data_IF_168112234904
#
_entry.id   IF_168112234904
#
_cell.length_a   1.000
_cell.length_b   1.000
_cell.length_c   1.000
_cell.angle_alpha   90.00
_cell.angle_beta   90.00
_cell.angle_gamma   90.00
#
_symmetry.space_group_name_H-M   'P 1'
#
loop_
_entity.id
_entity.type
_entity.pdbx_description
1 polymer ?
#
# COMPACT_ATOMS: atom_id res chain seq x y z
N UNK A 1 23.85 -3.00 10.36
CA UNK A 1 22.94 -2.40 11.07
C UNK A 1 21.87 -3.49 12.16
N UNK A 2 21.90 -3.69 12.87
CA UNK A 2 21.11 -5.03 14.00
C UNK A 2 19.71 -5.01 13.73
N UNK A 3 18.87 -5.71 13.57
CA UNK A 3 17.74 -5.89 13.67
C UNK A 3 17.12 -5.28 15.00
N UNK A 4 17.85 -5.64 16.27
CA UNK A 4 17.35 -5.18 17.50
C UNK A 4 17.33 -3.96 18.02
N UNK A 5 18.58 -3.06 17.21
CA UNK A 5 18.70 -1.57 16.85
C UNK A 5 17.36 -0.91 16.28
N UNK A 6 17.37 -1.36 14.99
CA UNK A 6 15.94 -1.14 14.59
C UNK A 6 14.42 -0.83 15.38
N UNK A 7 14.73 -1.94 16.01
CA UNK A 7 13.14 -2.36 16.89
C UNK A 7 13.17 -1.27 18.20
N UNK A 8 14.35 -1.13 18.87
CA UNK A 8 14.52 -0.32 19.67
C UNK A 8 13.99 1.29 19.05
N UNK A 9 14.68 1.34 18.18
CA UNK A 9 14.58 2.75 17.29
C UNK A 9 13.05 2.91 16.88
N UNK A 10 12.48 1.92 16.22
CA UNK A 10 11.19 1.76 15.89
C UNK A 10 9.92 1.98 17.40
N UNK A 11 10.37 1.21 18.54
CA UNK A 11 9.57 1.94 20.00
C UNK A 11 9.31 2.97 19.97
N UNK A 12 9.95 4.08 19.19
CA UNK A 12 10.29 5.51 19.71
C UNK A 12 9.12 6.12 18.99
N UNK A 13 8.76 5.28 18.33
CA UNK A 13 7.55 6.25 17.01
C UNK A 13 6.21 5.89 17.42
N UNK A 14 6.14 7.26 18.45
CA UNK A 14 4.27 7.64 18.04
C UNK A 14 3.48 8.42 17.65
N UNK A 15 2.58 8.74 17.69
CA UNK A 15 1.16 9.04 16.93
C UNK A 15 1.65 10.73 16.53
N UNK A 16 2.97 11.17 16.60
CA UNK A 16 3.32 12.54 16.03
C UNK A 16 4.27 12.49 15.34
N UNK A 17 5.04 11.42 15.37
CA UNK A 17 5.99 10.50 13.99
C UNK A 17 5.54 9.80 13.17
N UNK A 18 4.40 9.06 13.26
CA UNK A 18 3.77 7.94 12.27
C UNK A 18 3.21 8.91 10.90
N UNK A 19 3.03 8.32 10.36
CA UNK A 19 2.71 9.02 9.27
C UNK A 19 1.23 8.76 9.24
N UNK A 20 0.19 9.88 9.16
CA UNK A 20 -1.31 10.32 9.21
C UNK A 20 -2.07 9.07 7.61
N UNK A 21 -1.47 9.87 6.78
CA UNK A 21 -1.65 9.01 5.39
C UNK A 21 -0.63 8.08 4.47
N UNK A 22 -1.04 6.61 4.68
CA UNK A 22 0.12 6.40 4.01
C UNK A 22 -0.42 5.34 2.55
N UNK A 23 0.11 5.39 1.46
CA UNK A 23 -0.26 4.76 0.39
C UNK A 23 0.73 4.00 -0.20
N UNK A 24 -0.04 2.07 -0.10
CA UNK A 24 0.78 1.77 -0.87
C UNK A 24 0.14 0.84 -2.00
N UNK A 25 1.34 0.56 -2.98
CA UNK A 25 1.63 0.22 -4.17
C UNK A 25 2.15 -1.12 -4.23
N UNK A 26 1.08 -2.50 -4.20
CA UNK A 26 2.08 -3.34 -4.09
C UNK A 26 1.95 -3.84 -2.70
N UNK A 27 0.96 -3.59 -2.17
CA UNK A 27 0.69 -3.74 -0.20
C UNK A 27 0.13 -5.50 0.32
N UNK A 28 -0.40 -6.01 -1.00
CA UNK A 28 -0.54 -7.11 -0.83
C UNK A 28 0.34 -8.28 -0.42
N UNK A 29 1.68 -8.39 -0.68
CA UNK A 29 2.51 -9.77 -0.68
C UNK A 29 3.62 -9.33 -0.53
N UNK A 30 4.64 -9.58 0.11
CA UNK A 30 6.00 -9.58 -0.02
C UNK A 30 6.37 -8.54 0.87
N UNK A 31 7.02 -7.48 0.52
CA UNK A 31 8.11 -6.48 1.24
C UNK A 31 7.05 -5.47 1.91
N UNK A 32 5.95 -5.05 0.73
CA UNK A 32 4.48 -4.19 0.87
C UNK A 32 3.58 -4.48 2.29
N UNK A 33 3.35 -5.79 1.87
CA UNK A 33 2.74 -6.26 3.19
C UNK A 33 3.49 -6.15 4.67
N UNK A 34 4.35 -6.80 4.60
CA UNK A 34 5.04 -7.25 5.99
C UNK A 34 5.47 -5.68 6.57
N UNK A 35 5.50 -4.42 5.39
CA UNK A 35 5.59 -2.82 5.85
C UNK A 35 4.39 -2.74 6.34
N UNK A 36 3.54 -2.95 5.69
CA UNK A 36 2.09 -2.71 6.24
C UNK A 36 2.09 -3.57 7.52
N UNK A 37 2.09 -4.61 7.76
CA UNK A 37 2.09 -5.43 9.19
C UNK A 37 3.27 -4.28 10.18
N UNK A 38 4.47 -4.05 9.89
CA UNK A 38 4.91 -3.06 11.17
C UNK A 38 4.55 -2.11 11.52
N UNK A 39 3.48 -1.16 10.22
CA UNK A 39 3.30 0.00 10.78
C UNK A 39 1.65 -0.63 11.44
N UNK A 40 1.41 -0.94 11.10
CA UNK A 40 0.10 -1.68 11.81
C UNK A 40 0.68 -1.74 13.49
N UNK A 41 1.69 -2.97 13.55
CA UNK A 41 2.23 -2.80 14.66
C UNK A 41 2.74 -1.98 15.78
N UNK A 42 2.83 -1.19 15.02
CA UNK A 42 2.75 0.50 16.23
C UNK A 42 2.08 1.07 17.05
N UNK A 43 0.86 -0.16 16.72
CA UNK A 43 -0.64 0.78 17.65
C UNK A 43 -0.99 1.94 17.40
N UNK A 44 -0.41 2.92 16.66
CA UNK A 44 -0.20 4.00 16.22
C UNK A 44 -2.08 4.67 15.13
N UNK A 45 -2.52 5.54 15.25
CA UNK A 45 -3.64 6.09 14.75
C UNK A 45 -2.95 6.23 12.85
N UNK A 46 -3.33 5.97 11.82
CA UNK A 46 -3.18 6.43 10.57
C UNK A 46 -4.16 5.31 10.00
N UNK A 47 -4.25 6.11 8.62
CA UNK A 47 -4.77 5.99 7.58
C UNK A 47 -3.97 4.77 6.28
N UNK A 48 -4.19 4.25 5.50
CA UNK A 48 -3.71 3.30 5.10
C UNK A 48 -4.44 2.70 3.54
N UNK A 49 -4.00 3.69 2.32
CA UNK A 49 -4.56 3.44 1.51
C UNK A 49 -3.73 2.12 0.72
N UNK A 50 -4.65 0.84 0.20
CA UNK A 50 -3.58 -0.85 -0.26
C UNK A 50 -4.06 -0.49 -1.72
N UNK A 51 -3.50 -0.19 -2.77
CA UNK A 51 -3.37 -0.20 -4.13
C UNK A 51 -3.16 -1.86 -5.02
N UNK A 52 -4.16 -3.05 -5.17
CA UNK A 52 -3.96 -3.81 -5.65
C UNK A 52 -4.76 -4.17 -7.05
N UNK A 53 -4.51 -5.18 -7.49
CA UNK A 53 -5.49 -5.59 -8.58
C UNK A 53 -6.29 -6.72 -8.28
N UNK A 54 -6.95 -6.40 -8.38
CA UNK A 54 -8.72 -6.83 -8.58
C UNK A 54 -8.78 -8.53 -7.76
N UNK A 55 -8.05 -9.35 -8.92
CA UNK A 55 -8.05 -10.60 -8.40
C UNK A 55 -7.01 -10.73 -7.18
N UNK A 56 -6.53 -9.98 -6.58
CA UNK A 56 -6.00 -9.86 -5.18
C UNK A 56 -6.66 -9.40 -3.69
N UNK A 57 -7.95 -8.98 -4.37
CA UNK A 57 -8.99 -8.46 -3.08
C UNK A 57 -9.54 -9.41 -2.15
N UNK A 58 -9.68 -10.78 -3.01
CA UNK A 58 -10.35 -11.53 -1.54
C UNK A 58 -9.35 -12.30 -0.52
N UNK A 59 -7.97 -12.30 -0.98
CA UNK A 59 -7.04 -12.69 -0.19
C UNK A 59 -6.39 -11.40 0.50
N UNK A 60 -6.22 -10.23 0.54
CA UNK A 60 -6.60 -8.92 0.83
C UNK A 60 -7.30 -8.91 2.22
N UNK A 61 -8.12 -8.92 1.71
CA UNK A 61 -9.48 -8.60 2.74
C UNK A 61 -9.12 -9.36 4.14
N UNK A 62 -9.15 -10.83 4.13
CA UNK A 62 -8.44 -11.61 5.25
C UNK A 62 -7.80 -11.08 6.09
N UNK A 63 -6.19 -10.54 5.15
CA UNK A 63 -5.44 -10.17 5.84
C UNK A 63 -5.68 -8.42 6.60
N UNK A 64 -6.59 -7.83 6.29
CA UNK A 64 -7.00 -6.40 6.08
C UNK A 64 -7.36 -6.69 7.51
N UNK A 65 -8.34 -7.45 7.77
CA UNK A 65 -9.40 -7.60 9.10
C UNK A 65 -8.71 -7.99 10.08
N UNK A 66 -7.42 -8.73 9.67
CA UNK A 66 -6.48 -9.34 10.62
C UNK A 66 -5.52 -8.55 11.09
N UNK A 67 -5.27 -7.54 10.33
CA UNK A 67 -4.45 -6.25 10.77
C UNK A 67 -5.43 -4.97 11.73
N UNK A 68 -6.63 -4.44 10.87
CA UNK A 68 -7.75 -4.08 11.57
C UNK A 68 -7.84 -4.06 13.01
N UNK A 69 -8.12 -5.44 13.25
CA UNK A 69 -8.08 -6.20 14.59
C UNK A 69 -7.01 -5.86 15.59
N UNK A 70 -5.67 -6.39 14.78
CA UNK A 70 -4.56 -6.51 15.82
C UNK A 70 -4.33 -4.60 16.06
N UNK A 71 -5.21 -3.44 15.25
CA UNK A 71 -4.77 -2.40 15.59
C UNK A 71 -6.26 -1.62 14.86
N UNK A 72 -7.45 -1.69 16.17
CA UNK A 72 -8.54 -0.88 16.04
C UNK A 72 -7.94 0.81 15.60
N UNK A 73 -7.13 1.14 16.24
CA UNK A 73 -6.99 2.68 15.35
C UNK A 73 -6.61 3.07 13.88
N UNK A 74 -5.87 1.91 13.30
CA UNK A 74 -5.52 2.01 11.75
C UNK A 74 -6.60 1.92 11.07
N UNK A 75 -7.30 2.89 10.06
CA UNK A 75 -7.96 2.25 8.73
C UNK A 75 -7.22 1.68 7.52
N UNK A 76 -7.39 0.29 6.97
CA UNK A 76 -7.08 0.20 5.81
C UNK A 76 -8.03 0.12 5.05
N UNK A 77 -7.98 0.52 3.53
CA UNK A 77 -8.70 1.10 2.54
C UNK A 77 -7.76 0.30 1.22
N UNK A 78 -8.54 -0.25 0.77
CA UNK A 78 -8.63 -0.86 -0.20
C UNK A 78 -8.90 -0.24 -1.59
N UNK A 79 -7.78 0.31 -2.77
CA UNK A 79 -7.86 0.89 -4.29
C UNK A 79 -7.93 -0.49 -5.11
N UNK A 80 -8.72 -0.95 -6.47
CA UNK A 80 -8.55 -1.65 -6.90
C UNK A 80 -8.38 -1.11 -8.20
N UNK A 81 -6.92 -1.43 -8.65
CA UNK A 81 -6.24 -0.56 -9.62
C UNK A 81 -4.63 -1.57 -9.97
N UNK A 82 -5.15 -1.11 -11.96
CA UNK A 82 -3.77 -1.80 -12.33
C UNK A 82 -2.74 -0.94 -12.62
N UNK A 83 -1.68 -1.03 -11.93
CA UNK A 83 -1.02 0.31 -11.71
C UNK A 83 0.38 0.54 -13.18
N UNK A 84 0.37 -0.71 -13.95
CA UNK A 84 1.35 -0.47 -15.43
C UNK A 84 0.22 -0.10 -16.11
N UNK A 85 -0.80 0.53 -16.07
CA UNK A 85 -1.67 1.60 -16.50
C UNK A 85 -1.57 2.56 -16.41
N UNK A 86 -1.50 3.93 -17.17
CA UNK A 86 -1.09 5.43 -16.63
C UNK A 86 -2.49 5.38 -16.18
N UNK A 87 -3.34 5.09 -17.29
CA UNK A 87 -4.91 5.76 -17.14
C UNK A 87 -5.35 5.47 -15.48
N UNK A 88 -5.33 4.24 -14.69
CA UNK A 88 -5.37 3.29 -13.86
C UNK A 88 -4.47 4.76 -12.47
N UNK A 89 -3.77 4.83 -12.77
CA UNK A 89 -2.54 5.80 -11.89
C UNK A 89 -3.12 6.95 -11.85
N UNK A 90 -3.73 7.43 -13.06
CA UNK A 90 -4.13 9.29 -13.09
C UNK A 90 -5.79 8.69 -12.11
N UNK A 91 -6.30 7.62 -12.66
CA UNK A 91 -7.72 7.60 -11.72
C UNK A 91 -7.29 7.17 -10.48
N UNK A 92 -6.79 6.26 -9.72
CA UNK A 92 -6.27 6.63 -7.95
C UNK A 92 -5.74 7.73 -7.65
N UNK A 93 -4.81 8.29 -8.39
CA UNK A 93 -3.80 9.67 -7.82
C UNK A 93 -5.46 10.61 -7.48
N UNK A 94 -6.31 11.03 -8.76
CA UNK A 94 -7.53 11.83 -8.34
C UNK A 94 -8.01 11.74 -7.58
N UNK A 95 -8.57 10.00 -7.39
CA UNK A 95 -9.59 9.87 -6.07
C UNK A 95 -8.86 9.74 -5.02
N UNK A 96 -7.75 9.43 -4.70
CA UNK A 96 -7.04 9.49 -3.18
C UNK A 96 -7.01 11.55 -3.43
N UNK A 97 -6.69 11.92 -4.15
CA UNK A 97 -6.67 13.64 -4.17
C UNK A 97 -7.89 14.31 -3.47
N UNK A 98 -9.36 13.38 -3.71
CA UNK A 98 -10.28 13.77 -3.27
C UNK A 98 -10.59 13.63 -1.88
N UNK A 99 -10.15 12.94 -1.56
CA UNK A 99 -10.50 12.32 -0.10
C UNK A 99 -9.40 12.61 0.81
N UNK A 100 -7.73 13.12 0.58
CA UNK A 100 -7.30 13.25 1.35
C UNK A 100 -6.22 14.62 1.40
N UNK A 101 -6.12 15.73 1.96
CA UNK A 101 -5.20 16.59 1.54
C UNK A 101 -3.61 16.80 1.54
N UNK A 102 -2.99 15.36 1.89
CA UNK A 102 -1.54 15.26 1.89
C UNK A 102 -1.20 13.80 1.86
N UNK A 103 -0.61 12.89 1.47
CA UNK A 103 0.20 11.79 1.61
C UNK A 103 1.86 11.95 2.21
N UNK A 104 1.33 11.47 3.93
CA UNK A 104 2.20 11.58 4.46
C UNK A 104 3.69 10.38 4.06
N UNK A 105 3.19 9.30 3.10
CA UNK A 105 4.16 7.85 2.85
C UNK A 105 3.28 7.50 1.68
N UNK A 106 4.23 7.61 0.63
CA UNK A 106 4.01 6.46 -0.61
C UNK A 106 5.11 5.65 -0.68
N UNK A 107 5.22 4.06 -0.51
CA UNK A 107 5.27 2.77 -0.33
C UNK A 107 5.33 2.46 -1.72
N UNK A 108 5.95 2.43 -2.78
CA UNK A 108 5.40 1.49 -4.14
C UNK A 108 6.71 0.46 -4.35
N UNK A 109 6.07 -1.16 -4.14
CA UNK A 109 6.60 -2.35 -4.52
C UNK A 109 6.24 -3.05 -5.19
N UNK A 110 4.67 -2.42 -6.04
CA UNK A 110 4.38 -3.70 -7.06
C UNK A 110 5.75 -3.83 -8.29
N UNK A 111 5.76 -4.82 -8.68
CA UNK A 111 6.84 -5.38 -9.60
C UNK A 111 6.71 -6.51 -10.08
N UNK A 112 6.91 -6.91 -10.65
CA UNK A 112 7.97 -8.31 -10.87
C UNK A 112 9.24 -8.18 -12.66
N UNK A 113 9.86 -9.53 -12.46
CA UNK A 113 10.97 -9.69 -13.25
C UNK A 113 10.03 -10.91 -14.22
N UNK A 114 9.93 -10.51 -15.65
CA UNK A 114 9.78 -11.33 -16.52
C UNK A 114 10.76 -12.11 -17.08
N UNK A 115 10.67 -13.38 -17.14
CA UNK A 115 11.21 -14.64 -17.27
C UNK A 115 10.74 -14.59 -18.84
N UNK A 116 9.91 -14.24 -19.25
CA UNK A 116 9.58 -14.78 -20.60
C UNK A 116 9.55 -13.58 -21.51
N UNK A 117 10.52 -12.43 -21.69
CA UNK A 117 10.25 -11.40 -22.79
C UNK A 117 9.21 -10.48 -22.12
N UNK A 118 9.35 -9.05 -22.74
CA UNK A 118 8.28 -8.02 -23.04
C UNK A 118 7.00 -8.41 -23.35
N UNK A 119 6.09 -7.96 -22.22
CA UNK A 119 4.65 -8.05 -22.27
C UNK A 119 3.88 -6.57 -22.69
N UNK A 120 3.48 -6.45 -23.66
CA UNK A 120 3.23 -4.82 -23.53
C UNK A 120 1.53 -5.42 -23.18
N UNK A 121 1.08 -4.58 -22.11
CA UNK A 121 -0.45 -4.01 -21.72
C UNK A 121 -0.73 -2.97 -22.68
N UNK A 122 -1.26 -3.20 -23.76
CA UNK A 122 -2.27 -2.05 -24.18
C UNK A 122 -3.49 -1.35 -23.75
N UNK A 123 -3.80 -0.17 -23.75
CA UNK A 123 -4.16 0.95 -23.23
C UNK A 123 -5.60 1.01 -24.19
N UNK A 124 -6.47 1.05 -24.03
CA UNK A 124 -7.40 1.24 -25.10
C UNK A 124 -7.57 2.39 -25.93
N UNK A 125 -6.62 2.97 -25.92
CA UNK A 125 -6.48 3.98 -26.45
C UNK A 125 -4.88 4.49 -27.05
N UNK A 126 -4.31 3.14 -27.51
CA UNK A 126 -3.19 2.96 -28.36
C UNK A 126 -4.00 2.54 -29.89
N UNK A 127 -4.77 3.32 -30.52
CA UNK A 127 -4.98 3.23 -31.72
C UNK A 127 -4.52 4.21 -32.63
N UNK A 128 -3.60 3.85 -33.16
CA UNK A 128 -2.79 4.47 -34.50
C UNK A 128 -1.59 6.00 -33.40
#
# INVERSE_FOLDING_TARGET
>A
VNISTIRKSNVQIDSSSTPRVAVFVGGTAGIGKLTLMELVALGTRFKAYVIGRKGSKESFTIVRDELQQANPNAQIIWIDGEVSLLSEVKRICSHIKTLEASVDLLFMTAGYAPLGGRQSMCEPYCSE
#
